data_IF_154686475200
#
_entry.id   IF_154686475200
#
_cell.length_a   1.000
_cell.length_b   1.000
_cell.length_c   1.000
_cell.angle_alpha   90.00
_cell.angle_beta   90.00
_cell.angle_gamma   90.00
#
_symmetry.space_group_name_H-M   'P 1'
#
loop_
_entity.id
_entity.type
_entity.pdbx_description
1 polymer ?
#
# COMPACT_ATOMS: atom_id res chain seq x y z
N UNK A 1 -6.34 6.41 -1.85
CA UNK A 1 -5.08 5.39 -2.63
C UNK A 1 -4.42 4.97 -1.14
N UNK A 2 -3.81 3.77 -1.00
CA UNK A 2 -2.71 3.16 0.33
C UNK A 2 -1.82 2.34 -0.37
N UNK A 3 -1.04 1.93 0.21
CA UNK A 3 -0.18 1.05 0.32
C UNK A 3 0.56 0.91 1.42
N UNK A 4 0.81 -0.53 2.09
CA UNK A 4 1.58 -0.59 3.05
C UNK A 4 3.00 -0.18 2.81
N UNK A 5 4.17 0.46 3.52
CA UNK A 5 5.31 0.87 3.21
C UNK A 5 6.53 -0.34 3.61
N UNK A 6 7.08 -1.17 2.55
CA UNK A 6 8.16 -1.83 3.58
C UNK A 6 9.10 -1.28 4.67
N UNK A 7 9.28 -2.06 5.34
CA UNK A 7 10.27 -1.33 6.63
C UNK A 7 11.15 -0.80 5.68
N UNK A 8 12.50 -1.23 5.31
CA UNK A 8 13.60 -1.03 4.50
C UNK A 8 13.18 0.46 3.85
N UNK A 9 12.07 0.83 3.41
CA UNK A 9 11.66 1.74 2.72
C UNK A 9 10.84 3.32 3.61
N UNK A 10 10.77 3.10 5.14
CA UNK A 10 10.32 3.93 5.41
C UNK A 10 10.78 5.09 5.60
N UNK A 11 12.19 5.11 6.07
CA UNK A 11 13.34 5.74 6.44
C UNK A 11 13.54 6.57 4.85
N UNK A 12 13.83 5.80 4.13
CA UNK A 12 14.04 6.58 2.56
C UNK A 12 12.71 7.14 2.13
N UNK A 13 11.51 7.11 2.73
CA UNK A 13 10.71 7.98 1.78
C UNK A 13 10.82 9.03 3.06
N UNK A 14 10.93 9.34 4.37
CA UNK A 14 11.13 10.46 5.69
C UNK A 14 12.52 11.01 5.01
N UNK A 15 13.42 10.45 4.46
CA UNK A 15 14.29 11.40 4.56
C UNK A 15 14.74 11.86 2.87
N UNK A 16 13.43 11.88 1.84
CA UNK A 16 13.43 12.21 0.54
C UNK A 16 14.49 11.36 -0.39
N UNK A 17 14.80 10.11 -0.11
CA UNK A 17 15.66 9.42 -0.66
C UNK A 17 14.99 8.78 -1.89
N UNK A 18 13.35 7.96 -1.04
CA UNK A 18 12.43 7.56 -1.85
C UNK A 18 11.69 8.11 -2.43
N UNK A 19 10.90 9.09 -3.64
CA UNK A 19 10.07 10.05 -3.71
C UNK A 19 9.14 9.41 -4.92
N UNK A 20 8.64 8.29 -5.09
CA UNK A 20 7.90 8.13 -6.27
C UNK A 20 6.99 6.58 -5.11
N UNK A 21 5.54 6.49 -6.10
CA UNK A 21 4.70 5.66 -5.40
C UNK A 21 4.69 4.93 -6.75
N UNK A 22 4.78 3.48 -6.42
CA UNK A 22 4.62 2.48 -7.73
C UNK A 22 4.34 1.03 -7.17
N UNK A 23 4.23 0.18 -7.91
CA UNK A 23 2.98 -1.65 -7.62
C UNK A 23 1.62 -1.40 -7.18
N UNK A 24 1.50 -2.14 -6.55
CA UNK A 24 0.34 -2.93 -5.88
C UNK A 24 0.11 -1.53 -5.07
N UNK A 25 -1.32 -1.56 -5.30
CA UNK A 25 -2.12 -0.58 -4.47
C UNK A 25 -3.44 -0.63 -4.07
N UNK A 26 -3.97 -0.10 -3.12
CA UNK A 26 -5.70 0.09 -2.53
C UNK A 26 -6.04 0.98 -2.31
N UNK A 27 -7.56 1.12 -2.56
CA UNK A 27 -8.44 2.20 -2.21
C UNK A 27 -8.73 2.05 -0.95
N UNK A 28 -8.81 3.16 -0.50
CA UNK A 28 -9.08 2.92 0.89
C UNK A 28 -10.32 2.32 1.74
N UNK A 29 -11.27 3.05 1.07
CA UNK A 29 -12.64 2.28 1.14
C UNK A 29 -13.14 0.67 1.29
N UNK A 30 -12.06 0.34 0.25
CA UNK A 30 -12.23 -1.26 0.10
C UNK A 30 -11.59 -2.07 1.45
N UNK A 31 -10.26 -1.55 1.78
CA UNK A 31 -9.64 -1.25 3.24
C UNK A 31 -10.32 -1.54 4.39
N UNK A 32 -11.82 -0.60 4.33
CA UNK A 32 -11.92 -0.47 5.83
C UNK A 32 -12.46 -1.39 6.73
N UNK A 33 -12.82 -2.70 6.46
CA UNK A 33 -12.11 -3.74 7.81
C UNK A 33 -10.79 -4.23 8.14
N UNK A 34 -9.50 -3.67 7.76
CA UNK A 34 -8.40 -3.61 7.86
C UNK A 34 -7.94 -3.00 8.56
N UNK A 35 -8.16 -3.00 9.92
CA UNK A 35 -7.78 -2.24 11.44
C UNK A 35 -6.52 -2.95 12.34
N UNK A 36 -5.87 -3.97 12.17
CA UNK A 36 -5.00 -4.26 12.82
C UNK A 36 -3.76 -4.61 11.93
N UNK A 37 -2.29 -4.61 12.21
CA UNK A 37 -1.38 -4.81 11.43
C UNK A 37 -1.45 -6.76 10.79
N UNK A 38 -1.90 -7.26 11.42
CA UNK A 38 -2.26 -8.76 10.51
C UNK A 38 -3.56 -8.94 9.75
N UNK A 39 -4.13 -7.95 9.80
CA UNK A 39 -5.08 -7.69 9.03
C UNK A 39 -4.84 -7.33 7.57
N UNK A 40 -3.75 -6.39 7.57
CA UNK A 40 -3.00 -5.81 6.71
C UNK A 40 -2.19 -6.74 6.01
N UNK A 41 -1.74 -7.29 6.62
CA UNK A 41 -0.70 -8.50 6.44
C UNK A 41 -1.93 -10.14 5.52
N UNK A 42 -2.42 -10.39 6.06
CA UNK A 42 -3.32 -11.34 5.41
C UNK A 42 -4.48 -10.45 4.33
N UNK A 43 -5.19 -9.77 4.58
CA UNK A 43 -5.63 -8.80 3.51
C UNK A 43 -5.03 -8.41 1.75
N UNK A 44 -4.08 -8.17 2.68
CA UNK A 44 -3.26 -7.41 1.08
C UNK A 44 -1.70 -8.51 0.76
N UNK A 45 -2.16 -9.67 1.18
CA UNK A 45 -1.06 -11.00 0.68
C UNK A 45 0.47 -10.55 0.95
N UNK A 46 0.59 -9.62 2.64
CA UNK A 46 1.76 -9.43 2.61
C UNK A 46 2.55 -10.34 3.14
N UNK A 47 2.49 -11.71 2.89
CA UNK A 47 3.45 -13.32 2.83
C UNK A 47 4.47 -13.74 1.90
N UNK A 48 4.36 -12.41 0.55
CA UNK A 48 4.97 -12.98 -0.26
C UNK A 48 6.35 -13.77 -0.17
N UNK A 49 7.29 -14.35 -0.77
CA UNK A 49 8.99 -14.42 -0.82
C UNK A 49 9.29 -12.76 -1.19
N UNK A 50 10.54 -12.47 -0.18
CA UNK A 50 11.06 -10.95 -0.45
C UNK A 50 10.11 -9.68 0.22
N UNK A 51 9.10 -10.63 0.85
CA UNK A 51 8.33 -9.16 2.61
C UNK A 51 9.32 -9.58 3.39
N UNK A 52 9.65 -7.98 3.69
CA UNK A 52 10.05 -8.26 5.08
C UNK A 52 8.90 -8.14 6.35
N UNK A 53 7.46 -8.59 5.81
CA UNK A 53 6.47 -8.23 7.08
C UNK A 53 6.03 -9.67 7.46
N UNK A 54 6.13 -10.23 9.38
CA UNK A 54 5.49 -11.03 9.32
C UNK A 54 3.71 -10.84 10.02
N UNK A 55 3.02 -12.06 9.99
CA UNK A 55 1.77 -11.91 11.23
C UNK A 55 1.53 -11.52 12.20
N UNK A 56 2.81 -11.59 13.06
CA UNK A 56 3.06 -11.34 14.24
C UNK A 56 3.86 -9.73 14.44
N UNK A 57 3.58 -9.04 13.27
CA UNK A 57 4.19 -7.85 13.51
C UNK A 57 3.56 -6.87 14.45
N UNK A 58 4.10 -6.16 15.26
CA UNK A 58 2.95 -5.75 16.55
C UNK A 58 2.82 -4.16 15.00
N UNK A 59 3.18 -3.33 14.36
CA UNK A 59 3.27 -2.17 13.77
C UNK A 59 3.46 -2.38 12.31
N UNK A 60 2.89 -1.35 11.62
CA UNK A 60 3.42 -1.23 10.59
C UNK A 60 3.00 0.49 9.69
N UNK A 61 3.37 0.80 8.96
CA UNK A 61 3.17 1.83 7.92
C UNK A 61 2.67 1.43 6.51
N UNK A 62 1.24 2.78 6.59
CA UNK A 62 0.39 2.72 5.69
C UNK A 62 1.22 4.05 4.69
N UNK A 63 1.37 4.15 3.31
CA UNK A 63 1.24 5.31 3.18
C UNK A 63 -0.52 5.62 2.45
N UNK A 64 -0.92 6.94 2.64
CA UNK A 64 -2.20 7.11 1.90
C UNK A 64 -2.23 8.30 1.12
N UNK A 65 -2.91 8.44 0.37
CA UNK A 65 -2.84 9.61 -0.81
C UNK A 65 -4.23 10.19 -1.39
N UNK A 66 -4.92 11.14 -1.85
CA UNK A 66 -5.88 11.21 -2.79
C UNK A 66 -5.39 11.11 -4.02
N UNK A 67 -6.38 10.07 -5.05
CA UNK A 67 -6.14 9.40 -6.28
C UNK A 67 -6.53 11.41 -6.90
N UNK A 68 -5.44 11.54 -7.94
CA UNK A 68 -5.79 12.34 -9.31
C UNK A 68 -5.39 12.18 -10.46
N UNK A 69 -6.85 12.88 -11.54
CA UNK A 69 -6.95 12.38 -12.54
C UNK A 69 -5.88 12.07 -13.63
N UNK A 70 -4.63 12.16 -13.09
CA UNK A 70 -3.31 12.22 -14.00
C UNK A 70 -2.49 11.36 -13.39
N UNK A 71 -2.87 10.42 -12.43
CA UNK A 71 -2.61 8.97 -11.73
C UNK A 71 -3.23 7.92 -13.02
N UNK A 72 -2.81 7.30 -12.80
CA UNK A 72 -2.93 5.80 -13.45
C UNK A 72 -2.83 4.89 -12.87
N UNK A 73 -4.29 4.41 -12.79
CA UNK A 73 -4.49 2.99 -11.48
C UNK A 73 -5.22 1.90 -13.00
N UNK A 74 -4.32 0.95 -12.77
CA UNK A 74 -5.12 -0.21 -13.44
C UNK A 74 -5.32 -1.61 -12.94
N UNK A 75 -6.25 -2.38 -13.33
CA UNK A 75 -6.58 -3.37 -12.51
C UNK A 75 -6.02 -4.96 -13.34
N UNK A 76 -4.39 -5.13 -12.50
CA UNK A 76 -4.01 -6.59 -12.80
C UNK A 76 -3.96 -7.64 -13.05
N UNK A 77 -5.27 -7.60 -14.52
CA UNK A 77 -5.25 -8.50 -15.07
C UNK A 77 -4.41 -9.64 -15.93
N UNK A 78 -4.35 -11.07 -15.41
CA UNK A 78 -3.92 -11.99 -16.06
C UNK A 78 -4.01 -12.46 -17.38
N UNK A 79 -3.65 -13.51 -17.50
CA UNK A 79 -3.88 -14.48 -19.17
C UNK A 79 -5.28 -15.12 -18.61
N UNK A 80 -5.68 -15.87 -17.73
CA UNK A 80 -6.72 -16.33 -17.58
C UNK A 80 -8.07 -15.75 -16.84
N UNK A 81 -7.93 -14.92 -16.96
CA UNK A 81 -9.05 -13.26 -16.54
C UNK A 81 -9.15 -12.52 -18.15
N UNK A 82 -8.16 -12.54 -19.24
CA UNK A 82 -8.19 -11.67 -20.69
C UNK A 82 -7.60 -10.50 -20.45
N UNK A 83 -6.49 -10.62 -19.33
CA UNK A 83 -5.92 -9.38 -19.54
C UNK A 83 -4.21 -10.04 -19.69
N UNK A 84 -3.31 -8.90 -19.79
CA UNK A 84 -1.88 -9.31 -20.67
C UNK A 84 -1.17 -9.19 -19.43
N UNK A 85 -0.96 -9.09 -18.22
CA UNK A 85 -0.19 -9.20 -17.08
C UNK A 85 0.23 -10.82 -16.50
N UNK A 86 1.34 -10.40 -16.20
CA UNK A 86 1.96 -11.68 -16.05
C UNK A 86 2.79 -11.06 -14.74
N UNK A 87 3.48 -10.98 -13.70
CA UNK A 87 3.92 -10.55 -12.33
C UNK A 87 4.21 -11.67 -11.32
N UNK A 88 5.11 -11.29 -10.59
CA UNK A 88 5.30 -11.65 -8.95
C UNK A 88 4.41 -11.10 -7.97
N UNK A 89 3.89 -12.26 -6.80
CA UNK A 89 3.33 -11.96 -5.71
C UNK A 89 3.23 -10.44 -5.17
N UNK A 90 2.88 -9.95 -4.76
CA UNK A 90 1.30 -10.42 -4.67
C UNK A 90 0.49 -10.04 -5.86
N UNK A 91 0.34 -10.10 -7.12
CA UNK A 91 0.03 -10.34 -7.86
C UNK A 91 -1.31 -12.03 -8.17
N UNK A 92 -2.40 -11.49 -7.58
CA UNK A 92 -3.29 -12.52 -8.10
C UNK A 92 -3.54 -12.54 -9.77
N UNK A 93 -3.56 -12.01 -10.51
CA UNK A 93 -4.48 -11.75 -11.02
C UNK A 93 -5.77 -11.59 -11.76
N UNK A 94 -6.72 -11.73 -10.89
CA UNK A 94 -7.93 -11.49 -10.54
C UNK A 94 -8.55 -10.25 -10.58
N UNK A 95 -7.80 -9.03 -10.60
CA UNK A 95 -8.39 -7.71 -9.70
C UNK A 95 -8.46 -7.32 -8.06
N UNK A 96 -8.05 -8.89 -7.67
CA UNK A 96 -8.23 -9.03 -6.12
C UNK A 96 -7.51 -9.37 -5.35
N UNK A 97 -6.89 -9.24 -4.07
CA UNK A 97 -6.16 -10.01 -3.28
C UNK A 97 -6.30 -11.61 -3.30
N UNK A 98 -5.48 -12.68 -2.69
CA UNK A 98 -5.54 -13.62 -2.39
C UNK A 98 -6.43 -14.28 -0.86
N UNK A 99 -6.37 -12.93 -0.55
CA UNK A 99 -7.13 -13.34 1.10
C UNK A 99 -8.42 -14.05 1.11
N UNK A 100 -8.15 -14.97 2.40
CA UNK A 100 -9.25 -15.45 2.08
C UNK A 100 -10.64 -14.74 3.26
N UNK A 101 -10.25 -13.92 3.98
CA UNK A 101 -11.05 -13.33 5.12
C UNK A 101 -10.89 -11.70 4.88
N UNK A 102 -10.74 -11.70 3.60
CA UNK A 102 -11.09 -10.11 2.92
C UNK A 102 -10.85 -10.24 1.58
N UNK A 103 -11.81 -9.79 1.04
CA UNK A 103 -12.28 -9.24 -0.68
C UNK A 103 -11.87 -8.25 -0.48
N UNK A 104 -10.56 -7.92 -1.27
CA UNK A 104 -9.95 -6.90 -1.39
C UNK A 104 -9.83 -6.17 -2.96
N UNK A 105 -10.31 -5.31 -3.33
CA UNK A 105 -9.39 -5.20 -5.13
C UNK A 105 -8.35 -4.72 -4.78
N UNK A 106 -7.69 -5.29 -5.89
CA UNK A 106 -6.42 -4.91 -5.96
C UNK A 106 -5.63 -4.19 -7.48
N UNK A 107 -4.97 -2.83 -7.34
CA UNK A 107 -4.73 -1.82 -8.29
C UNK A 107 -3.02 -1.78 -8.42
N UNK A 108 -2.87 -1.73 -9.37
CA UNK A 108 -1.70 -1.42 -9.89
C UNK A 108 -1.16 -0.07 -10.39
N UNK A 109 -0.22 0.65 -9.59
CA UNK A 109 0.59 2.12 -10.80
C UNK A 109 1.50 2.16 -10.64
N UNK A 110 1.82 2.86 -12.10
CA UNK A 110 3.57 3.15 -12.72
C UNK A 110 3.59 4.23 -11.73
N UNK A 111 5.35 4.41 -11.77
CA UNK A 111 6.09 5.19 -10.78
C UNK A 111 5.39 6.60 -11.23
N UNK A 112 5.00 7.14 -9.35
CA UNK A 112 4.61 8.31 -9.88
C UNK A 112 5.03 9.08 -8.39
N UNK A 113 5.13 10.57 -8.71
CA UNK A 113 5.72 11.42 -7.54
C UNK A 113 4.90 11.51 -6.30
N UNK A 114 5.02 11.69 -5.33
CA UNK A 114 4.44 11.61 -3.84
C UNK A 114 3.35 13.21 -4.08
N UNK A 115 1.94 13.26 -4.30
CA UNK A 115 1.46 13.86 -3.94
C UNK A 115 1.32 15.18 -2.75
N UNK A 116 1.31 16.29 -2.94
CA UNK A 116 0.81 17.00 -1.51
C UNK A 116 -0.34 16.46 -1.15
N UNK A 117 -0.09 16.70 0.51
CA UNK A 117 -0.98 16.03 1.06
C UNK A 117 -0.93 14.41 1.48
N UNK A 118 -0.22 13.57 0.81
CA UNK A 118 0.03 12.00 1.56
C UNK A 118 0.52 12.48 2.73
N UNK A 119 0.04 11.27 3.61
CA UNK A 119 0.37 10.69 4.82
C UNK A 119 0.65 9.27 4.93
N UNK A 120 1.85 9.51 5.79
CA UNK A 120 2.20 7.87 6.22
C UNK A 120 1.44 7.92 7.66
N UNK A 121 0.56 6.94 7.93
CA UNK A 121 -0.17 6.47 8.72
C UNK A 121 0.70 5.25 10.05
N UNK A 122 0.66 4.82 10.55
CA UNK A 122 1.26 4.39 12.00
C UNK A 122 0.02 3.61 12.44
N UNK A 123 -0.20 2.30 12.32
CA UNK A 123 -0.90 1.32 12.71
C UNK A 123 -0.37 0.38 13.48
N UNK A 124 -1.29 0.05 14.38
CA UNK A 124 -0.86 -0.75 16.06
C UNK A 124 -2.20 -1.47 16.04
N UNK A 125 -1.81 -2.31 17.11
CA UNK A 125 -3.03 -2.89 17.61
C UNK A 125 -4.11 -2.33 18.18
N UNK A 126 -3.46 -0.87 18.69
CA UNK A 126 -4.57 0.04 19.47
C UNK A 126 -5.16 0.85 18.37
N UNK A 127 -5.00 0.65 17.34
CA UNK A 127 -5.46 1.06 16.02
C UNK A 127 -4.62 2.00 15.47
N UNK A 128 -4.74 3.37 14.34
CA UNK A 128 -4.17 4.02 13.34
C UNK A 128 -3.99 5.09 13.95
N UNK A 129 -2.94 6.06 13.71
CA UNK A 129 -2.54 7.58 14.18
C UNK A 129 -1.53 8.40 13.05
N UNK A 130 -1.99 9.34 12.72
CA UNK A 130 -1.13 9.95 11.47
C UNK A 130 0.34 9.76 11.74
N UNK A 131 1.68 9.55 11.03
CA UNK A 131 2.84 9.53 11.62
C UNK A 131 3.59 10.71 10.84
N UNK A 132 3.46 10.94 9.45
CA UNK A 132 3.98 12.06 8.57
C UNK A 132 3.17 12.77 7.66
N UNK A 133 2.92 13.40 7.36
CA UNK A 133 2.47 14.34 6.24
C UNK A 133 3.61 15.02 5.27
N UNK A 134 3.19 15.06 3.79
CA UNK A 134 3.93 15.18 2.87
C UNK A 134 3.89 16.93 1.68
N UNK A 135 4.42 17.84 2.51
CA UNK A 135 4.31 19.01 1.90
C UNK A 135 4.25 19.49 0.58
N UNK A 136 4.64 18.60 0.03
CA UNK A 136 4.81 18.71 -1.36
C UNK A 136 6.43 18.92 -2.08
N UNK A 137 7.17 18.67 -0.37
CA UNK A 137 8.63 19.13 -1.03
C UNK A 137 9.37 18.51 0.26
N UNK A 138 8.75 17.60 1.14
CA UNK A 138 9.53 16.99 2.36
C UNK A 138 8.09 16.48 3.57
N UNK A 139 8.86 15.32 4.08
CA UNK A 139 8.06 15.02 5.23
C UNK A 139 8.11 15.67 6.19
N UNK A 140 6.93 15.38 7.42
CA UNK A 140 6.93 16.69 8.15
C UNK A 140 5.98 15.32 9.36
N UNK A 141 6.51 15.79 10.63
CA UNK A 141 6.39 14.44 11.68
C UNK A 141 4.87 15.32 11.77
N UNK A 142 3.45 14.03 11.81
CA UNK A 142 2.52 14.27 12.89
C UNK A 142 2.26 14.28 13.44
N UNK A 143 2.05 15.83 14.35
CA UNK A 143 1.88 16.13 16.34
C UNK A 143 0.88 15.12 16.66
#
# INVERSE_FOLDING_TARGET
>A
MQKVVPPRLLVPYLSGKRTVISGYVYRVQDCARLTTPRDFYHGLDLSFDGSELTSDVPELYVLRWHARDVDTYSVPYGPHMGGDWSDAPPFAGNGFTTSREHVVPQFHTVPMPIPAGARIMHVTGSGERPFAEYDGLTWRPSA
#
